data_IF_569035839718
#
_entry.id   IF_569035839718
#
_cell.length_a   1.000
_cell.length_b   1.000
_cell.length_c   1.000
_cell.angle_alpha   90.00
_cell.angle_beta   90.00
_cell.angle_gamma   90.00
#
_symmetry.space_group_name_H-M   'P 1'
#
loop_
_entity.id
_entity.type
_entity.pdbx_description
1 polymer ?
#
# COMPACT_ATOMS: atom_id res chain seq x y z
N UNK A 1 -11.28 22.88 -6.02
CA UNK A 1 -11.56 22.27 -7.23
C UNK A 1 -10.00 21.59 -7.23
N UNK A 2 -10.06 20.05 -7.59
CA UNK A 2 -8.87 19.50 -7.39
C UNK A 2 -9.09 18.21 -8.97
N UNK A 3 -8.44 17.98 -10.13
CA UNK A 3 -8.51 17.15 -10.62
C UNK A 3 -7.30 16.41 -10.89
N UNK A 4 -7.76 14.65 -11.24
CA UNK A 4 -6.76 13.84 -11.23
C UNK A 4 -7.00 12.75 -12.82
N UNK A 5 -6.40 12.66 -13.58
CA UNK A 5 -6.51 11.87 -14.76
C UNK A 5 -6.05 10.31 -14.45
N UNK A 6 -7.52 10.26 -15.29
CA UNK A 6 -7.31 8.41 -15.71
C UNK A 6 -7.28 8.09 -16.82
N UNK A 7 -6.30 7.19 -17.25
CA UNK A 7 -6.09 7.12 -18.60
C UNK A 7 -6.53 5.39 -19.10
N UNK A 8 -7.65 5.57 -20.15
CA UNK A 8 -8.13 4.36 -20.73
C UNK A 8 -7.23 3.99 -21.84
N UNK A 9 -7.08 2.41 -22.37
CA UNK A 9 -6.23 1.72 -23.39
C UNK A 9 -5.98 2.65 -24.81
N UNK A 10 -7.02 3.42 -24.55
CA UNK A 10 -6.71 4.50 -26.23
C UNK A 10 -6.20 5.67 -25.98
N UNK A 11 -5.71 6.00 -25.14
CA UNK A 11 -4.78 7.41 -24.71
C UNK A 11 -5.40 8.23 -24.32
N UNK A 12 -7.22 8.59 -24.47
CA UNK A 12 -7.84 9.80 -24.43
C UNK A 12 -7.97 9.78 -22.54
N UNK A 13 -7.32 10.93 -22.15
CA UNK A 13 -7.36 11.36 -20.77
C UNK A 13 -9.11 11.92 -21.04
N UNK A 14 -9.69 11.15 -19.60
CA UNK A 14 -11.21 11.63 -19.63
C UNK A 14 -10.95 12.25 -17.78
N UNK A 15 -11.36 13.39 -17.34
CA UNK A 15 -11.53 13.77 -16.18
C UNK A 15 -12.65 13.61 -15.17
N UNK A 16 -12.67 13.07 -14.25
CA UNK A 16 -13.79 12.57 -13.44
C UNK A 16 -13.87 13.83 -12.58
N UNK A 17 -15.14 14.32 -12.88
CA UNK A 17 -16.08 15.41 -11.49
C UNK A 17 -16.42 14.48 -10.51
N UNK A 18 -15.47 14.40 -9.57
CA UNK A 18 -16.12 14.44 -7.84
C UNK A 18 -16.34 15.79 -7.13
N UNK A 19 -17.03 15.55 -6.23
CA UNK A 19 -17.86 16.47 -5.09
C UNK A 19 -16.13 16.56 -3.96
N UNK A 20 -15.66 17.43 -3.28
CA UNK A 20 -14.99 17.76 -2.70
C UNK A 20 -14.97 16.92 -1.32
N UNK A 21 -15.92 16.21 -1.04
CA UNK A 21 -16.20 15.88 0.09
C UNK A 21 -15.94 13.93 -0.57
N UNK A 22 -16.72 13.82 -1.48
CA UNK A 22 -16.20 12.03 -2.24
C UNK A 22 -14.70 12.21 -2.32
N UNK A 23 -13.69 13.42 -3.09
CA UNK A 23 -12.36 13.34 -2.79
C UNK A 23 -11.44 13.24 -1.59
N UNK A 24 -12.23 13.57 -0.34
CA UNK A 24 -11.66 13.50 0.73
C UNK A 24 -12.10 12.04 1.53
N UNK A 25 -13.32 11.60 1.36
CA UNK A 25 -13.63 10.25 1.67
C UNK A 25 -12.98 8.86 0.79
N UNK A 26 -12.21 9.02 -0.53
CA UNK A 26 -11.68 8.55 -1.33
C UNK A 26 -9.90 8.30 -1.12
N UNK A 27 -9.59 10.04 -0.53
CA UNK A 27 -8.04 10.29 0.28
C UNK A 27 -8.49 9.18 1.63
N UNK A 28 -9.08 9.63 2.48
CA UNK A 28 -9.17 8.55 3.56
C UNK A 28 -9.24 7.26 3.77
N UNK A 29 -10.26 6.52 2.59
CA UNK A 29 -10.09 4.96 2.31
C UNK A 29 -9.09 4.54 1.69
N UNK A 30 -8.05 5.36 1.27
CA UNK A 30 -6.56 5.23 0.37
C UNK A 30 -5.77 4.56 1.16
N UNK A 31 -5.81 5.21 2.28
CA UNK A 31 -5.20 5.51 3.77
C UNK A 31 -5.20 4.14 4.57
N UNK A 32 -6.31 3.41 4.48
CA UNK A 32 -6.38 2.41 4.91
C UNK A 32 -5.63 1.24 4.53
N UNK A 33 -5.07 0.15 5.19
CA UNK A 33 -4.73 -0.89 4.71
C UNK A 33 -5.28 -1.94 5.57
N UNK A 34 -5.05 -2.99 4.02
CA UNK A 34 -5.76 -4.05 4.64
C UNK A 34 -5.51 -4.34 5.87
N UNK A 35 -6.71 -5.34 6.65
CA UNK A 35 -6.44 -6.29 7.78
C UNK A 35 -4.99 -7.19 8.09
N UNK A 36 -4.86 -8.12 6.60
CA UNK A 36 -3.57 -8.67 6.78
C UNK A 36 -2.42 -8.39 6.94
N UNK A 37 -2.35 -6.71 5.74
CA UNK A 37 -1.19 -6.12 6.16
C UNK A 37 -0.77 -5.13 7.48
N UNK A 38 -2.02 -5.14 8.12
CA UNK A 38 -1.75 -4.13 9.55
C UNK A 38 -1.28 -5.29 10.67
N UNK A 39 -1.69 -6.39 10.59
CA UNK A 39 -1.66 -7.66 11.39
C UNK A 39 0.04 -8.44 10.94
N UNK A 40 0.36 -8.32 9.57
CA UNK A 40 1.74 -8.51 9.44
C UNK A 40 2.67 -7.04 9.75
N UNK A 41 2.16 -6.47 9.71
CA UNK A 41 3.39 -5.11 10.12
C UNK A 41 3.31 -5.26 12.05
N UNK A 42 2.35 -5.46 12.73
CA UNK A 42 2.33 -5.74 14.00
C UNK A 42 3.05 -7.09 14.35
N UNK A 43 2.94 -7.93 13.71
CA UNK A 43 3.69 -9.55 14.15
C UNK A 43 4.98 -9.44 13.40
N UNK A 44 5.46 -8.56 12.50
CA UNK A 44 6.59 -8.04 12.27
C UNK A 44 7.38 -7.09 13.23
N UNK A 45 6.41 -6.36 14.08
CA UNK A 45 7.26 -5.14 14.72
C UNK A 45 7.67 -6.03 16.09
N UNK A 46 6.49 -7.15 16.55
CA UNK A 46 6.62 -7.87 17.59
C UNK A 46 8.06 -8.79 17.45
N UNK A 47 8.15 -9.36 16.28
CA UNK A 47 9.39 -10.28 15.99
C UNK A 47 10.93 -9.62 16.49
N UNK A 48 10.78 -8.34 15.81
CA UNK A 48 12.01 -7.42 15.67
C UNK A 48 12.14 -7.76 17.03
N UNK A 49 11.28 -7.00 18.35
CA UNK A 49 11.42 -6.62 19.79
C UNK A 49 12.25 -8.40 20.58
N UNK A 50 11.41 -9.03 20.12
CA UNK A 50 12.04 -10.46 20.49
C UNK A 50 13.26 -10.97 20.04
N UNK A 51 13.74 -10.66 18.80
CA UNK A 51 15.10 -10.42 17.99
C UNK A 51 14.67 -11.42 17.12
N UNK A 52 13.40 -12.09 17.11
CA UNK A 52 13.01 -13.33 16.00
C UNK A 52 13.64 -12.85 14.28
N UNK A 53 14.49 -12.08 14.19
CA UNK A 53 14.63 -11.40 12.79
C UNK A 53 16.13 -12.39 12.11
N UNK A 54 16.12 -12.80 11.03
CA UNK A 54 16.89 -12.96 10.32
C UNK A 54 17.74 -11.91 9.34
N UNK A 55 19.21 -12.71 9.41
CA UNK A 55 20.50 -12.00 9.12
C UNK A 55 19.72 -11.47 7.03
N UNK A 56 20.39 -10.89 6.86
CA UNK A 56 20.69 -10.60 5.46
C UNK A 56 21.11 -11.55 4.53
N UNK A 57 21.96 -12.24 5.13
CA UNK A 57 22.70 -13.20 4.51
C UNK A 57 21.68 -14.81 4.73
N UNK A 58 21.50 -14.42 5.48
CA UNK A 58 20.46 -16.21 5.85
C UNK A 58 19.06 -15.75 4.91
N UNK A 59 18.67 -14.38 4.99
CA UNK A 59 17.43 -14.39 3.88
C UNK A 59 17.85 -14.92 2.23
N UNK A 60 19.32 -14.30 2.05
CA UNK A 60 19.46 -14.26 0.68
C UNK A 60 19.83 -15.57 0.12
N UNK A 61 20.51 -16.30 0.78
CA UNK A 61 20.52 -17.97 1.11
C UNK A 61 19.38 -19.01 0.87
N UNK A 62 18.50 -18.61 1.41
CA UNK A 62 16.94 -19.12 0.53
C UNK A 62 16.90 -18.90 -0.85
N UNK A 63 17.37 -17.83 -1.27
CA UNK A 63 16.76 -17.59 -3.02
C UNK A 63 17.79 -18.35 -4.00
N UNK A 64 18.51 -18.71 -3.40
CA UNK A 64 20.01 -19.13 -4.13
C UNK A 64 20.09 -20.52 -4.85
N UNK A 65 18.73 -21.06 -4.43
CA UNK A 65 18.77 -22.59 -5.03
C UNK A 65 17.25 -22.31 -5.99
#
# INVERSE_FOLDING_TARGET
MTVKYLIYEKGNKTAVQMSLEDYHALLASANILPDYVINGIKKGQEEGKLGMTKSTEEVMNKYKS
#
